data_IF_505334981559
#
_entry.id   IF_505334981559
#
_cell.length_a   1.000
_cell.length_b   1.000
_cell.length_c   1.000
_cell.angle_alpha   90.00
_cell.angle_beta   90.00
_cell.angle_gamma   90.00
#
_symmetry.space_group_name_H-M   'P 1'
#
loop_
_entity.id
_entity.type
_entity.pdbx_description
1 polymer ?
#
# COMPACT_ATOMS: atom_id res chain seq x y z
N UNK A 1 -22.94 -28.23 -41.81
CA UNK A 1 -23.58 -27.68 -40.86
C UNK A 1 -23.03 -28.24 -39.09
N UNK A 2 -22.36 -27.44 -38.53
CA UNK A 2 -22.19 -27.96 -37.14
C UNK A 2 -21.99 -29.67 -36.35
N UNK A 3 -21.76 -30.01 -35.51
CA UNK A 3 -21.24 -29.04 -34.10
C UNK A 3 -19.52 -29.58 -34.07
N UNK A 4 -19.21 -29.43 -32.69
CA UNK A 4 -19.19 -28.72 -31.65
C UNK A 4 -17.84 -27.69 -30.69
N UNK A 5 -17.90 -27.15 -29.93
CA UNK A 5 -16.91 -27.02 -29.28
C UNK A 5 -16.78 -27.41 -27.76
N UNK A 6 -15.73 -27.94 -27.29
CA UNK A 6 -15.01 -28.71 -26.36
C UNK A 6 -14.06 -28.05 -25.90
N UNK A 7 -13.05 -27.18 -25.28
CA UNK A 7 -12.26 -26.64 -25.07
C UNK A 7 -12.80 -26.88 -23.32
N UNK A 8 -12.76 -27.90 -22.45
CA UNK A 8 -12.95 -28.12 -21.16
C UNK A 8 -11.71 -27.05 -20.12
N UNK A 9 -12.26 -25.72 -20.47
CA UNK A 9 -11.44 -24.89 -19.28
C UNK A 9 -12.02 -25.46 -17.67
N UNK A 10 -11.33 -26.03 -17.30
CA UNK A 10 -11.83 -26.07 -15.65
C UNK A 10 -11.37 -25.38 -14.98
N UNK A 11 -12.15 -24.40 -14.14
CA UNK A 11 -12.19 -22.93 -13.06
C UNK A 11 -11.05 -23.40 -12.18
N UNK A 12 -9.47 -22.83 -12.72
CA UNK A 12 -8.56 -23.01 -11.24
C UNK A 12 -9.37 -22.68 -10.29
N UNK A 13 -9.22 -23.15 -9.52
CA UNK A 13 -10.18 -23.55 -8.01
C UNK A 13 -8.82 -22.76 -6.95
N UNK A 14 -9.51 -21.72 -6.74
CA UNK A 14 -8.46 -20.50 -6.42
C UNK A 14 -8.52 -20.59 -4.53
N UNK A 15 -7.20 -21.38 -4.35
CA UNK A 15 -7.52 -21.74 -2.68
C UNK A 15 -7.37 -20.52 -2.01
N UNK A 16 -7.95 -20.51 -0.73
CA UNK A 16 -8.42 -19.29 -0.35
C UNK A 16 -6.81 -18.85 0.71
N UNK A 17 -6.42 -17.99 0.26
CA UNK A 17 -5.54 -16.97 1.07
C UNK A 17 -5.89 -16.93 2.13
N UNK A 18 -4.95 -17.65 3.38
CA UNK A 18 -5.55 -17.25 4.44
C UNK A 18 -4.70 -15.44 4.91
N UNK A 19 -6.13 -14.65 5.25
CA UNK A 19 -6.44 -13.54 5.84
C UNK A 19 -4.54 -13.55 6.80
N UNK A 20 -3.96 -12.29 6.29
CA UNK A 20 -3.06 -11.47 7.12
C UNK A 20 -3.65 -11.63 8.27
N UNK A 21 -2.57 -11.77 9.60
CA UNK A 21 -2.87 -11.55 10.91
C UNK A 21 -3.44 -10.03 11.30
N UNK A 22 -4.82 -9.74 11.94
CA UNK A 22 -4.73 -8.41 12.45
C UNK A 22 -3.61 -7.50 13.06
N UNK A 23 -3.57 -6.86 12.51
CA UNK A 23 -2.36 -5.37 13.00
C UNK A 23 -2.91 -4.95 14.18
N UNK A 24 -2.30 -5.00 15.34
CA UNK A 24 -2.68 -4.57 16.43
C UNK A 24 -2.24 -3.04 16.43
N UNK A 25 -3.53 -2.09 16.04
CA UNK A 25 -2.96 -0.83 15.49
C UNK A 25 -2.56 -0.41 16.85
N UNK A 26 -1.37 -0.18 17.55
CA UNK A 26 -0.76 0.80 18.50
C UNK A 26 -1.30 2.05 19.11
N UNK A 27 -1.92 2.13 20.25
CA UNK A 27 -2.72 3.25 20.75
C UNK A 27 -2.10 4.68 20.56
N UNK A 28 -0.62 4.65 20.06
CA UNK A 28 0.17 6.23 19.78
C UNK A 28 0.38 6.04 18.49
N UNK A 29 -0.51 5.16 17.68
CA UNK A 29 0.57 5.37 16.16
C UNK A 29 -0.35 5.92 14.94
N UNK A 30 -1.60 6.63 15.87
CA UNK A 30 -2.94 7.20 15.00
C UNK A 30 -1.85 8.81 14.97
N UNK A 31 -1.30 9.49 15.84
CA UNK A 31 -1.55 10.70 15.57
C UNK A 31 -0.01 11.13 14.13
N UNK A 32 0.32 10.22 13.91
CA UNK A 32 2.12 10.17 13.73
C UNK A 32 1.34 9.41 12.04
N UNK A 33 0.16 8.74 11.97
CA UNK A 33 -0.46 8.28 10.64
C UNK A 33 -1.30 9.28 9.92
N UNK A 34 -1.62 9.81 10.90
CA UNK A 34 -2.86 10.97 10.55
C UNK A 34 -1.90 12.50 9.50
N UNK A 35 -0.36 12.46 10.37
CA UNK A 35 0.43 13.59 9.98
C UNK A 35 1.26 13.02 8.96
N UNK A 36 1.54 11.41 8.53
CA UNK A 36 1.96 10.85 7.49
C UNK A 36 0.48 11.18 5.74
N UNK A 37 -0.66 10.90 6.16
CA UNK A 37 -1.65 11.20 5.50
C UNK A 37 -1.78 12.77 5.01
N UNK A 38 -1.89 13.20 6.41
CA UNK A 38 -1.63 15.09 5.54
C UNK A 38 -0.72 15.31 4.90
N UNK A 39 0.47 14.84 4.97
CA UNK A 39 1.94 15.04 4.32
C UNK A 39 1.49 14.66 2.51
N UNK A 40 1.23 13.69 2.65
CA UNK A 40 0.55 12.85 1.21
C UNK A 40 -0.17 13.48 0.63
N UNK A 41 -1.09 13.94 1.43
CA UNK A 41 -2.22 15.15 0.40
C UNK A 41 -1.75 15.75 0.10
N UNK A 42 -0.63 16.87 0.77
CA UNK A 42 -0.01 18.11 0.44
C UNK A 42 0.97 17.80 -0.99
N UNK A 43 1.40 16.54 -0.50
CA UNK A 43 2.31 16.39 -1.85
C UNK A 43 1.81 15.93 -3.17
N UNK A 44 0.43 15.61 -3.05
CA UNK A 44 -0.43 14.90 -3.96
C UNK A 44 -1.00 16.74 -4.48
N UNK A 45 -1.49 17.77 -4.32
CA UNK A 45 -1.59 18.80 -4.17
C UNK A 45 -0.77 20.03 -5.15
N UNK A 46 0.89 19.42 -4.83
CA UNK A 46 1.92 20.02 -5.43
C UNK A 46 1.92 19.98 -6.91
N UNK A 47 2.73 21.29 -7.54
CA UNK A 47 2.73 20.61 -9.20
C UNK A 47 3.23 19.61 -9.30
N UNK A 48 3.18 18.86 -10.53
CA UNK A 48 4.06 17.69 -11.20
C UNK A 48 5.52 17.68 -11.03
N UNK A 49 6.38 18.52 -11.02
CA UNK A 49 7.53 18.86 -11.19
C UNK A 49 8.04 18.87 -9.66
N UNK A 50 7.46 19.21 -8.17
CA UNK A 50 7.76 19.61 -7.04
C UNK A 50 7.53 18.36 -6.64
N UNK A 51 6.15 17.44 -6.86
CA UNK A 51 5.62 16.60 -5.83
C UNK A 51 6.65 15.01 -6.00
N UNK A 52 7.22 15.10 -7.15
CA UNK A 52 8.35 13.81 -6.84
C UNK A 52 9.68 14.41 -5.13
N UNK A 53 9.46 15.61 -5.32
CA UNK A 53 10.94 16.01 -4.17
C UNK A 53 9.99 15.87 -2.62
N UNK A 54 8.49 16.08 -3.08
CA UNK A 54 8.00 15.87 -1.82
C UNK A 54 7.66 14.71 -1.20
N UNK A 55 7.29 13.90 -2.05
CA UNK A 55 7.22 11.96 -1.72
C UNK A 55 8.63 11.53 -1.50
N UNK A 56 9.37 11.84 -2.15
CA UNK A 56 11.33 11.51 -1.66
C UNK A 56 11.44 12.11 0.02
N UNK A 57 11.25 12.86 0.36
CA UNK A 57 10.92 13.82 1.71
C UNK A 57 10.39 12.73 2.61
N UNK A 58 8.94 12.73 2.19
CA UNK A 58 8.24 12.13 3.11
C UNK A 58 9.04 10.27 3.24
N UNK A 59 9.17 9.82 2.19
CA UNK A 59 10.04 8.03 2.01
C UNK A 59 11.18 8.52 2.93
N UNK A 60 11.98 9.04 3.29
CA UNK A 60 13.46 9.38 3.59
C UNK A 60 13.06 9.69 5.28
N UNK A 61 12.18 10.18 5.25
CA UNK A 61 11.59 10.63 6.85
C UNK A 61 10.86 8.92 7.80
N UNK A 62 9.98 8.38 6.44
CA UNK A 62 9.39 7.15 7.48
C UNK A 62 10.96 6.16 7.11
N UNK A 63 11.94 5.86 6.56
CA UNK A 63 12.63 5.00 6.40
C UNK A 63 13.93 5.47 7.62
N UNK A 64 13.86 7.12 7.58
CA UNK A 64 14.30 6.99 9.26
C UNK A 64 13.90 6.51 10.39
N UNK A 65 12.63 6.74 10.31
CA UNK A 65 11.76 6.56 11.43
C UNK A 65 11.74 4.73 11.73
N UNK A 66 11.62 4.06 10.88
CA UNK A 66 11.98 3.10 11.03
C UNK A 66 13.40 2.05 11.07
N UNK A 67 14.29 2.50 10.72
CA UNK A 67 15.38 2.31 10.92
C UNK A 67 15.85 2.95 12.69
N UNK A 68 15.28 3.62 13.12
CA UNK A 68 15.05 3.99 14.39
C UNK A 68 14.37 3.08 15.26
N UNK A 69 13.54 2.66 14.97
CA UNK A 69 12.61 1.69 15.66
C UNK A 69 13.19 0.10 15.41
N UNK A 70 13.84 -0.32 14.28
CA UNK A 70 14.58 -1.48 14.66
C UNK A 70 16.00 -2.02 15.25
N UNK A 71 16.84 -0.93 15.07
CA UNK A 71 17.90 -0.42 16.08
C UNK A 71 19.21 -0.57 15.39
#
# INVERSE_FOLDING_TARGET
>A
MEHQNTSDGTPSETRPVPAPPPVEAHAGESDDVIQVTERLQEAGEAPLEERAAALAAIHETLALELRQAEG
#
